data_IF_050850084444
#
_entry.id   IF_050850084444
#
_cell.length_a   1.000
_cell.length_b   1.000
_cell.length_c   1.000
_cell.angle_alpha   90.00
_cell.angle_beta   90.00
_cell.angle_gamma   90.00
#
_symmetry.space_group_name_H-M   'P 1'
#
loop_
_entity.id
_entity.type
_entity.pdbx_description
1 polymer ?
#
# COMPACT_ATOMS: atom_id res chain seq x y z
N UNK A 1 5.64 -16.49 -20.19
CA UNK A 1 4.78 -15.72 -21.69
C UNK A 1 4.16 -14.93 -21.36
N UNK A 2 4.48 -13.33 -20.96
CA UNK A 2 5.88 -12.78 -21.96
C UNK A 2 6.68 -12.34 -20.77
N UNK A 3 7.66 -11.86 -20.91
CA UNK A 3 8.80 -10.93 -19.79
C UNK A 3 8.29 -9.89 -20.29
N UNK A 4 7.18 -8.99 -19.57
CA UNK A 4 7.52 -7.16 -19.97
C UNK A 4 8.26 -6.88 -18.40
N UNK A 5 9.75 -6.39 -18.71
CA UNK A 5 10.44 -5.09 -17.55
C UNK A 5 9.76 -4.02 -17.09
N UNK A 6 8.56 -4.24 -16.51
CA UNK A 6 7.83 -3.13 -16.00
C UNK A 6 8.97 -1.89 -14.98
N UNK A 7 9.19 -0.71 -15.15
CA UNK A 7 9.48 -0.13 -14.32
C UNK A 7 8.48 0.63 -13.47
N UNK A 8 7.85 0.80 -12.34
CA UNK A 8 7.03 1.60 -11.52
C UNK A 8 7.76 3.13 -11.50
N UNK A 9 7.89 3.91 -12.18
CA UNK A 9 8.87 5.09 -11.90
C UNK A 9 7.70 6.15 -11.33
N UNK A 10 8.52 6.83 -10.67
CA UNK A 10 8.45 8.03 -10.55
C UNK A 10 8.99 8.93 -10.93
N UNK A 11 8.44 9.93 -10.92
CA UNK A 11 9.12 11.75 -11.85
C UNK A 11 8.76 12.40 -11.64
N UNK A 12 9.22 13.96 -11.00
CA UNK A 12 8.64 14.85 -10.83
C UNK A 12 8.22 15.00 -11.87
N UNK A 13 6.81 15.75 -12.03
CA UNK A 13 5.84 16.76 -12.78
C UNK A 13 6.23 17.65 -13.23
N UNK A 14 6.44 18.54 -14.37
CA UNK A 14 6.70 20.07 -14.57
C UNK A 14 5.22 20.45 -15.04
N UNK A 15 4.45 20.92 -14.24
CA UNK A 15 3.42 22.13 -14.37
C UNK A 15 3.78 22.98 -14.52
N UNK A 16 3.87 23.38 -16.11
CA UNK A 16 4.42 24.59 -16.76
C UNK A 16 3.00 26.11 -16.50
N UNK A 17 3.39 26.96 -16.11
CA UNK A 17 3.12 28.17 -15.24
C UNK A 17 1.66 28.57 -16.44
N UNK A 18 0.52 28.23 -16.00
CA UNK A 18 -0.45 29.36 -16.14
C UNK A 18 -1.44 28.60 -17.68
N UNK A 19 -1.53 27.62 -17.18
CA UNK A 19 -3.23 26.61 -17.89
C UNK A 19 -3.54 25.28 -16.72
N UNK A 20 -4.66 25.48 -16.79
CA UNK A 20 -5.78 24.75 -16.10
C UNK A 20 -5.55 23.51 -17.02
N UNK A 21 -4.88 22.26 -16.81
CA UNK A 21 -4.96 20.90 -17.42
C UNK A 21 -5.59 19.98 -16.56
N UNK A 22 -6.88 20.13 -17.04
CA UNK A 22 -7.63 18.75 -16.36
C UNK A 22 -6.08 17.15 -16.27
N UNK A 23 -5.86 17.07 -15.29
CA UNK A 23 -4.82 15.99 -14.84
C UNK A 23 -5.91 15.12 -13.16
N UNK A 24 -6.38 14.03 -14.62
CA UNK A 24 -6.96 13.07 -13.50
C UNK A 24 -5.64 12.51 -12.42
N UNK A 25 -6.42 12.28 -11.50
CA UNK A 25 -5.49 11.82 -10.04
C UNK A 25 -5.44 10.71 -10.12
N UNK A 26 -6.11 9.80 -10.81
CA UNK A 26 -5.81 8.06 -11.47
C UNK A 26 -5.97 7.94 -13.31
N UNK A 27 -4.94 7.89 -13.78
CA UNK A 27 -4.79 7.79 -15.16
C UNK A 27 -4.78 6.17 -15.45
N UNK A 28 -5.99 5.57 -15.87
CA UNK A 28 -4.94 4.45 -16.89
C UNK A 28 -4.17 4.55 -18.36
N UNK A 29 -3.74 3.76 -18.40
CA UNK A 29 -2.50 3.92 -19.95
C UNK A 29 -3.32 4.77 -21.09
N UNK A 30 -4.37 4.58 -21.40
CA UNK A 30 -5.59 5.48 -22.20
C UNK A 30 -5.12 6.67 -21.64
N UNK A 31 -4.92 7.69 -21.19
CA UNK A 31 -5.28 8.89 -20.67
C UNK A 31 -6.30 9.20 -19.81
N UNK A 32 -7.34 7.92 -19.75
CA UNK A 32 -8.81 7.92 -19.30
C UNK A 32 -8.65 7.73 -17.53
N UNK A 33 -9.70 9.11 -17.12
CA UNK A 33 -9.97 8.35 -15.37
C UNK A 33 -10.77 7.56 -15.32
N UNK A 34 -9.90 6.60 -13.94
CA UNK A 34 -10.63 5.05 -13.83
C UNK A 34 -11.48 5.13 -12.44
N UNK A 35 -11.77 6.11 -12.11
CA UNK A 35 -12.68 6.19 -10.87
C UNK A 35 -13.86 5.84 -11.14
N UNK A 36 -14.68 5.03 -10.33
CA UNK A 36 -15.72 4.00 -10.56
C UNK A 36 -17.13 5.21 -11.18
N UNK A 37 -16.84 6.36 -10.28
CA UNK A 37 -17.67 7.83 -10.30
C UNK A 37 -16.65 8.33 -11.16
N UNK A 38 -16.96 9.07 -12.36
CA UNK A 38 -16.54 9.60 -13.35
C UNK A 38 -16.73 10.91 -13.16
N UNK A 39 -16.76 11.69 -11.88
CA UNK A 39 -17.05 12.83 -11.43
C UNK A 39 -15.78 14.03 -11.94
N UNK A 40 -15.72 15.55 -11.68
CA UNK A 40 -14.74 16.19 -11.62
C UNK A 40 -14.20 16.22 -10.57
N UNK A 41 -14.63 15.83 -9.34
CA UNK A 41 -13.93 16.18 -8.03
C UNK A 41 -13.39 14.63 -7.51
N UNK A 42 -13.52 13.40 -8.41
CA UNK A 42 -12.62 12.12 -8.57
C UNK A 42 -11.85 12.27 -9.77
N UNK A 43 -12.32 12.56 -11.17
CA UNK A 43 -11.48 13.02 -12.03
C UNK A 43 -10.63 14.25 -12.75
N UNK A 44 -10.83 15.17 -11.69
CA UNK A 44 -10.12 16.11 -11.67
C UNK A 44 -9.21 17.16 -10.34
N UNK A 45 -8.33 18.08 -10.39
CA UNK A 45 -7.68 18.86 -9.21
C UNK A 45 -7.03 20.07 -10.29
N UNK A 46 -7.83 20.88 -9.39
CA UNK A 46 -7.28 22.82 -9.67
C UNK A 46 -6.43 23.09 -8.86
N UNK A 47 -5.56 23.89 -8.89
CA UNK A 47 -4.49 24.23 -8.18
C UNK A 47 -5.23 25.17 -7.62
N UNK A 48 -5.31 25.71 -6.51
CA UNK A 48 -5.88 27.49 -5.72
C UNK A 48 -4.86 27.73 -4.52
N UNK A 49 -4.57 28.52 -5.25
CA UNK A 49 -3.28 29.53 -4.32
C UNK A 49 -3.46 29.80 -2.99
N UNK A 50 -4.74 30.35 -2.51
CA UNK A 50 -5.72 30.68 -1.42
C UNK A 50 -5.24 29.80 -0.22
N UNK A 51 -5.75 28.44 -0.56
CA UNK A 51 -6.21 27.31 -0.10
C UNK A 51 -4.40 26.60 0.41
N UNK A 52 -3.42 27.01 -0.32
CA UNK A 52 -2.78 26.05 -0.57
C UNK A 52 -2.55 24.79 -1.41
N UNK A 53 -3.82 24.70 -2.22
CA UNK A 53 -3.80 23.39 -3.47
C UNK A 53 -3.03 23.35 -4.34
N UNK A 54 -2.30 22.09 -4.38
CA UNK A 54 -1.19 22.34 -5.65
C UNK A 54 -1.89 21.53 -6.18
N UNK A 55 -1.61 21.68 -7.97
CA UNK A 55 -1.49 19.87 -8.76
C UNK A 55 -0.36 18.95 -8.12
N UNK A 56 -0.69 17.71 -8.03
CA UNK A 56 0.05 16.71 -7.85
C UNK A 56 1.48 17.07 -8.43
N UNK A 57 2.52 16.94 -7.69
CA UNK A 57 4.11 17.35 -8.09
C UNK A 57 4.72 16.42 -8.63
N UNK A 58 3.98 14.72 -8.14
CA UNK A 58 4.97 14.06 -8.90
C UNK A 58 3.71 12.71 -9.89
N UNK A 59 4.77 12.48 -10.79
CA UNK A 59 3.88 11.37 -11.22
C UNK A 59 4.60 10.13 -10.99
N UNK A 60 3.40 9.20 -10.67
CA UNK A 60 3.80 7.75 -10.14
C UNK A 60 3.08 7.01 -10.98
N UNK A 61 2.75 6.06 -10.76
CA UNK A 61 1.58 4.52 -10.80
C UNK A 61 1.40 3.70 -9.86
N UNK A 62 0.28 3.22 -10.06
CA UNK A 62 -0.69 2.29 -9.26
C UNK A 62 -0.69 0.91 -10.52
N UNK A 63 -0.25 -0.10 -10.60
CA UNK A 63 -0.78 -1.25 -11.40
C UNK A 63 -1.65 -2.27 -10.44
N UNK A 64 -2.44 -2.60 -11.27
CA UNK A 64 -4.04 -3.37 -10.38
C UNK A 64 -4.36 -4.57 -11.53
N UNK A 65 -4.67 -5.62 -11.26
CA UNK A 65 -5.05 -6.93 -11.62
C UNK A 65 -5.98 -7.09 -11.80
N UNK A 66 -7.05 -6.15 -11.13
CA UNK A 66 -8.56 -6.25 -10.88
C UNK A 66 -9.11 -6.10 -12.43
N UNK A 67 -8.87 -5.77 -13.31
CA UNK A 67 -9.36 -6.39 -14.94
C UNK A 67 -8.54 -7.80 -15.10
N UNK A 68 -7.71 -8.30 -15.36
CA UNK A 68 -7.24 -9.43 -15.75
C UNK A 68 -7.10 -10.44 -15.07
N UNK A 69 -6.54 -10.81 -13.68
CA UNK A 69 -6.63 -11.69 -12.64
C UNK A 69 -7.16 -11.06 -11.43
N UNK A 70 -7.44 -12.35 -10.59
CA UNK A 70 -8.21 -12.10 -9.44
C UNK A 70 -8.04 -13.75 -8.65
N UNK A 71 -7.46 -14.24 -7.45
CA UNK A 71 -7.71 -15.09 -6.87
C UNK A 71 -8.17 -15.18 -5.86
N UNK A 72 -8.60 -16.10 -5.20
CA UNK A 72 -9.56 -16.75 -3.84
C UNK A 72 -8.04 -18.47 -3.38
N UNK A 73 -7.24 -17.43 -2.59
CA UNK A 73 -6.53 -19.18 -2.05
C UNK A 73 -5.85 -19.71 -3.25
N UNK A 74 -4.19 -19.75 -2.61
CA UNK A 74 -3.05 -19.81 -3.74
C UNK A 74 -1.75 -19.50 -3.35
N UNK A 75 -1.16 -18.54 -4.33
CA UNK A 75 0.45 -18.21 -4.25
C UNK A 75 0.46 -16.86 -4.98
N UNK A 76 0.79 -15.65 -4.17
CA UNK A 76 1.53 -14.20 -5.40
C UNK A 76 3.06 -14.60 -4.82
N UNK A 77 3.67 -14.00 -6.30
CA UNK A 77 5.03 -14.13 -5.65
C UNK A 77 5.41 -12.82 -6.80
N UNK A 78 6.11 -11.91 -6.12
CA UNK A 78 6.69 -10.76 -6.94
C UNK A 78 8.02 -10.06 -6.66
N UNK A 79 9.00 -10.49 -7.68
CA UNK A 79 10.34 -10.67 -7.53
C UNK A 79 10.55 -8.90 -8.11
N UNK A 80 11.37 -7.72 -7.28
CA UNK A 80 11.62 -7.12 -7.36
C UNK A 80 12.39 -5.55 -6.65
N UNK A 81 12.70 -5.17 -6.77
CA UNK A 81 14.24 -4.31 -6.45
C UNK A 81 13.39 -2.30 -5.36
N UNK A 82 13.54 -2.07 -4.48
CA UNK A 82 12.59 -1.26 -3.67
C UNK A 82 13.10 -0.11 -4.43
N UNK A 83 12.56 0.95 -4.82
CA UNK A 83 13.21 2.75 -5.02
C UNK A 83 13.89 2.88 -3.66
N UNK A 84 14.70 3.86 -4.12
CA UNK A 84 15.44 4.84 -3.29
C UNK A 84 15.16 6.57 -3.31
N UNK A 85 15.02 6.82 -2.15
CA UNK A 85 14.40 8.25 -2.11
C UNK A 85 13.75 8.93 -0.61
N UNK A 86 14.12 9.60 -0.35
CA UNK A 86 13.21 10.18 0.98
C UNK A 86 11.45 10.44 0.53
N UNK A 87 11.13 10.21 1.29
CA UNK A 87 9.42 9.91 1.09
C UNK A 87 8.84 9.24 0.30
N UNK A 88 9.54 8.61 -0.58
CA UNK A 88 9.01 7.11 -1.02
C UNK A 88 8.34 6.19 -0.18
N UNK A 89 7.09 5.52 -0.81
CA UNK A 89 6.05 5.01 -0.10
C UNK A 89 6.25 3.65 -1.37
N UNK A 90 6.68 2.85 -1.95
CA UNK A 90 6.71 0.88 -2.80
C UNK A 90 5.75 0.02 -1.53
N UNK A 91 5.05 -0.23 -2.00
CA UNK A 91 4.05 -1.34 -2.12
C UNK A 91 3.65 -2.26 -3.02
N UNK A 92 3.70 -3.51 -2.32
CA UNK A 92 2.74 -5.04 -2.81
C UNK A 92 2.55 -5.15 -2.09
N UNK A 93 0.49 -5.61 -2.26
CA UNK A 93 -0.27 -5.59 -1.66
C UNK A 93 -1.59 -5.90 -2.46
N UNK A 94 -2.70 -6.29 -1.72
CA UNK A 94 -3.49 -7.02 -2.12
C UNK A 94 -5.45 -6.03 -1.93
N UNK A 95 -6.46 -6.06 -2.74
CA UNK A 95 -7.45 -5.66 -2.36
C UNK A 95 -8.79 -6.71 -3.26
N UNK A 96 -9.59 -6.74 -2.40
CA UNK A 96 -10.65 -7.77 -2.51
C UNK A 96 -11.38 -7.48 -4.23
N UNK A 97 -12.17 -8.09 -4.49
CA UNK A 97 -12.45 -7.55 -5.93
C UNK A 97 -13.79 -6.80 -5.74
N UNK A 98 -14.91 -7.84 -4.57
CA UNK A 98 -15.91 -6.83 -4.77
C UNK A 98 -15.59 -7.10 -3.07
N UNK A 99 -16.56 -5.40 -2.38
CA UNK A 99 -16.61 -5.37 -1.15
C UNK A 99 -17.25 -6.12 -0.64
N UNK A 100 -17.67 -7.49 -0.53
CA UNK A 100 -18.93 -8.42 -0.31
C UNK A 100 -19.16 -8.16 1.16
N UNK A 101 -18.23 -7.87 2.49
CA UNK A 101 -18.62 -7.24 3.68
C UNK A 101 -18.92 -5.51 3.91
N UNK A 102 -19.16 -5.11 3.01
CA UNK A 102 -18.79 -3.33 2.79
C UNK A 102 -17.37 -2.70 3.13
N UNK A 103 -17.71 -1.63 2.72
CA UNK A 103 -16.56 -0.79 2.23
C UNK A 103 -14.91 -1.36 3.35
N UNK A 104 -13.32 -0.86 2.95
CA UNK A 104 -12.86 -0.78 3.48
C UNK A 104 -12.83 -0.63 5.39
N UNK A 105 -12.08 -1.21 6.17
CA UNK A 105 -11.29 -2.41 6.09
C UNK A 105 -11.81 -3.89 6.34
N UNK A 106 -13.12 -3.53 6.23
CA UNK A 106 -14.86 -4.58 6.30
C UNK A 106 -14.19 -5.95 5.05
N UNK A 107 -13.84 -5.48 4.08
CA UNK A 107 -14.02 -6.67 2.66
C UNK A 107 -12.37 -6.81 2.82
N UNK A 108 -11.18 -6.51 3.96
CA UNK A 108 -9.71 -6.33 3.80
C UNK A 108 -9.36 -6.06 3.33
N UNK A 109 -7.73 -6.35 3.09
CA UNK A 109 -6.32 -5.81 2.53
C UNK A 109 -4.94 -6.93 2.98
N UNK A 110 -4.63 -7.29 2.05
CA UNK A 110 -3.83 -7.95 2.32
C UNK A 110 -1.89 -7.15 1.58
N UNK A 111 -1.32 -6.78 2.76
CA UNK A 111 0.01 -6.25 2.59
C UNK A 111 0.91 -7.23 2.63
N UNK A 112 1.02 -7.43 1.33
CA UNK A 112 3.06 -8.65 1.24
C UNK A 112 4.16 -7.78 1.76
N UNK A 113 4.19 -6.55 0.98
CA UNK A 113 5.34 -5.88 1.21
C UNK A 113 4.91 -4.08 1.38
N UNK A 114 5.23 -3.63 2.17
CA UNK A 114 5.37 -1.71 2.64
C UNK A 114 6.76 -1.68 3.25
N UNK A 115 6.96 -0.60 2.88
CA UNK A 115 8.28 -0.03 3.40
C UNK A 115 8.36 1.08 2.85
N UNK A 116 9.60 2.05 3.07
CA UNK A 116 10.10 3.36 2.60
C UNK A 116 11.32 2.99 1.92
N UNK A 117 11.50 4.31 0.86
CA UNK A 117 12.93 4.74 -0.14
C UNK A 117 13.41 5.41 1.06
N UNK A 118 13.53 6.06 1.94
CA UNK A 118 14.19 6.90 2.80
C UNK A 118 15.69 5.82 3.26
N UNK A 119 17.11 6.21 3.07
CA UNK A 119 18.08 5.62 3.25
C UNK A 119 18.44 5.53 4.87
N UNK A 120 18.99 4.24 5.46
CA UNK A 120 18.67 3.87 6.68
C UNK A 120 19.92 4.94 6.92
N UNK A 121 20.12 5.76 8.02
CA UNK A 121 21.01 6.87 8.98
C UNK A 121 21.92 5.59 9.86
N UNK A 122 20.76 4.49 10.43
CA UNK A 122 20.78 4.06 11.67
C UNK A 122 19.90 2.35 11.37
N UNK A 123 20.58 1.68 12.34
CA UNK A 123 19.61 0.53 12.62
C UNK A 123 18.44 0.61 12.88
N UNK A 124 17.81 1.48 13.80
CA UNK A 124 16.31 1.54 13.92
C UNK A 124 15.88 2.29 13.00
N UNK A 125 16.30 2.93 11.86
CA UNK A 125 15.67 4.09 10.94
C UNK A 125 14.81 3.00 10.06
N UNK A 126 13.42 3.87 10.17
CA UNK A 126 12.41 3.67 8.97
C UNK A 126 12.68 3.65 7.61
N UNK A 127 13.27 2.95 7.16
CA UNK A 127 13.49 3.55 5.65
C UNK A 127 13.73 1.83 4.86
N UNK A 128 14.70 1.73 3.79
CA UNK A 128 14.78 0.54 2.96
C UNK A 128 15.25 -0.52 3.22
N UNK A 129 15.88 -0.70 4.83
CA UNK A 129 16.06 -1.74 6.08
C UNK A 129 15.00 -2.16 6.57
N UNK A 130 13.84 -1.81 6.18
CA UNK A 130 12.49 -2.38 6.72
C UNK A 130 11.56 -2.66 5.55
N UNK A 131 10.82 -3.89 6.21
CA UNK A 131 9.19 -4.41 5.23
C UNK A 131 8.44 -4.48 6.53
N UNK A 132 7.33 -4.20 5.84
CA UNK A 132 5.94 -5.10 6.93
C UNK A 132 5.02 -5.44 5.75
N UNK A 133 4.28 -6.69 6.89
CA UNK A 133 3.30 -7.57 6.05
C UNK A 133 2.60 -7.42 7.32
N UNK A 134 1.05 -7.11 6.38
CA UNK A 134 0.06 -6.60 7.23
C UNK A 134 -1.39 -7.68 6.87
N UNK A 135 -2.69 -7.45 7.85
CA UNK A 135 -3.45 -7.98 7.06
C UNK A 135 -4.71 -7.09 8.03
N UNK A 136 -5.26 -6.28 6.81
CA UNK A 136 -6.18 -4.70 7.67
C UNK A 136 -7.60 -6.02 7.88
N UNK A 137 -8.12 -5.95 8.78
CA UNK A 137 -9.81 -6.16 8.68
C UNK A 137 -10.51 -5.82 10.05
N UNK A 138 -11.75 -5.20 9.57
CA UNK A 138 -12.28 -4.52 11.37
C UNK A 138 -13.67 -3.85 10.69
N UNK A 139 -14.49 -3.78 11.40
CA UNK A 139 -15.58 -3.08 11.14
C UNK A 139 -15.89 -1.69 10.90
N UNK A 140 -14.90 -1.03 11.18
CA UNK A 140 -14.86 0.38 10.13
C UNK A 140 -13.15 1.31 10.36
N UNK A 141 -13.08 1.91 9.72
CA UNK A 141 -11.61 2.54 9.88
C UNK A 141 -11.02 2.66 11.09
N UNK A 142 -11.82 3.54 12.15
CA UNK A 142 -11.33 3.86 13.34
C UNK A 142 -11.26 2.05 14.01
N UNK A 143 -11.65 1.06 13.53
CA UNK A 143 -11.43 -0.27 14.42
C UNK A 143 -10.91 -1.00 13.09
N UNK A 144 -9.31 -1.09 12.58
CA UNK A 144 -8.96 -1.44 11.75
C UNK A 144 -7.69 -1.98 12.91
N UNK A 145 -8.10 -3.72 12.72
CA UNK A 145 -7.13 -4.56 13.45
C UNK A 145 -6.14 -5.04 12.98
N UNK A 146 -5.10 -4.32 12.00
CA UNK A 146 -4.01 -4.58 11.36
C UNK A 146 -3.09 -4.87 12.64
N UNK A 147 -2.83 -4.22 13.60
CA UNK A 147 -2.10 -4.66 14.73
C UNK A 147 -1.68 -5.82 15.45
N UNK A 148 -2.96 -6.65 15.24
CA UNK A 148 -3.26 -8.13 15.94
C UNK A 148 -2.44 -9.08 14.49
N UNK A 149 -2.22 -8.50 13.42
CA UNK A 149 -1.81 -9.26 12.33
C UNK A 149 -1.26 -8.38 11.04
N UNK A 150 0.17 -7.48 11.70
CA UNK A 150 0.96 -7.02 10.86
C UNK A 150 2.45 -7.65 11.91
N UNK A 151 3.61 -7.55 11.03
CA UNK A 151 4.59 -8.11 11.33
C UNK A 151 5.75 -7.70 10.48
N UNK A 152 6.78 -6.78 11.26
CA UNK A 152 8.17 -6.03 10.46
C UNK A 152 9.23 -6.90 10.56
N UNK A 153 10.01 -7.21 9.56
CA UNK A 153 11.39 -7.76 9.25
C UNK A 153 12.32 -6.52 8.64
N UNK A 154 13.32 -6.56 9.73
CA UNK A 154 14.96 -5.99 9.32
C UNK A 154 15.72 -6.27 8.87
N UNK A 155 16.67 -5.71 7.89
CA UNK A 155 17.41 -6.30 7.06
C UNK A 155 18.80 -5.07 7.84
N UNK A 156 19.60 -6.07 7.91
CA UNK A 156 21.04 -5.41 8.86
C UNK A 156 22.63 -5.20 7.84
N UNK A 157 22.18 -6.08 6.82
CA UNK A 157 23.89 -6.25 5.81
C UNK A 157 23.08 -5.44 3.80
N UNK A 158 21.90 -5.53 3.84
CA UNK A 158 21.64 -5.55 2.64
C UNK A 158 20.15 -5.18 2.36
N UNK A 159 19.82 -3.98 2.01
CA UNK A 159 18.47 -3.19 2.34
C UNK A 159 17.69 -3.47 1.05
N UNK A 160 16.69 -3.10 1.25
CA UNK A 160 15.55 -3.83 -0.06
C UNK A 160 15.17 -2.69 -1.11
N UNK A 161 16.52 -2.21 -1.75
CA UNK A 161 16.46 -0.82 -2.52
C UNK A 161 17.72 -1.29 -3.19
N UNK A 162 18.83 -2.14 -2.42
CA UNK A 162 20.41 -2.46 -2.89
C UNK A 162 20.44 -3.66 -3.99
N UNK A 163 19.35 -4.73 -3.86
CA UNK A 163 19.42 -6.38 -4.42
C UNK A 163 17.88 -6.32 -4.86
N UNK A 164 17.44 -7.27 -6.31
CA UNK A 164 16.49 -7.78 -6.08
C UNK A 164 15.88 -8.68 -4.94
N UNK A 165 14.40 -8.78 -4.68
CA UNK A 165 14.23 -9.53 -3.43
C UNK A 165 12.81 -10.49 -3.90
N UNK A 166 12.26 -11.34 -3.15
CA UNK A 166 11.21 -12.16 -3.78
C UNK A 166 10.36 -11.44 -2.50
N UNK A 167 9.08 -11.10 -2.81
CA UNK A 167 8.17 -11.03 -2.04
C UNK A 167 6.97 -11.86 -2.31
N UNK A 168 6.92 -12.82 -1.31
CA UNK A 168 5.70 -14.19 -1.86
C UNK A 168 4.34 -13.99 -0.47
N UNK A 169 3.48 -14.17 -0.75
CA UNK A 169 2.03 -14.78 -0.29
C UNK A 169 1.98 -16.11 -0.42
N UNK A 170 1.18 -16.77 0.38
CA UNK A 170 1.04 -18.24 0.63
C UNK A 170 -0.79 -18.17 1.36
N UNK A 171 -1.50 -18.81 1.06
CA UNK A 171 -3.03 -18.24 1.46
C UNK A 171 -3.73 -19.34 1.30
N UNK A 172 -4.28 -19.75 1.84
CA UNK A 172 -5.44 -21.39 1.91
C UNK A 172 -6.57 -20.79 2.32
N UNK A 173 -7.80 -21.69 3.07
CA UNK A 173 -8.75 -21.76 3.55
C UNK A 173 -8.35 -21.47 5.09
N UNK A 174 -7.04 -22.08 5.97
CA UNK A 174 -6.96 -22.01 6.85
C UNK A 174 -6.43 -21.15 7.82
N UNK A 175 -5.25 -20.23 6.81
CA UNK A 175 -4.59 -19.57 7.22
C UNK A 175 -3.77 -18.60 6.13
N UNK A 176 -2.93 -17.57 6.32
CA UNK A 176 -2.46 -16.51 5.64
C UNK A 176 -0.38 -16.54 6.13
N UNK A 177 0.27 -16.58 5.15
CA UNK A 177 1.71 -16.00 5.23
C UNK A 177 2.36 -15.33 4.20
N UNK A 178 2.89 -14.55 4.77
CA UNK A 178 3.92 -13.70 3.77
C UNK A 178 5.30 -14.31 3.84
N UNK A 179 6.42 -14.55 2.97
CA UNK A 179 7.81 -14.25 3.10
C UNK A 179 8.61 -13.69 2.33
N UNK A 180 9.26 -13.18 2.74
CA UNK A 180 10.92 -12.71 1.78
C UNK A 180 12.03 -13.63 1.58
N UNK A 181 12.11 -13.36 0.22
CA UNK A 181 13.29 -14.37 -0.53
C UNK A 181 13.42 -15.84 -0.92
N UNK A 182 12.68 -16.53 0.27
CA UNK A 182 12.19 -18.06 0.33
C UNK A 182 10.86 -18.53 1.43
N UNK A 183 10.64 -19.64 0.92
CA UNK A 183 9.20 -19.88 1.41
C UNK A 183 9.54 -19.99 3.29
N UNK A 184 10.82 -20.38 3.38
CA UNK A 184 11.34 -21.22 4.43
C UNK A 184 11.36 -20.21 5.34
N UNK A 185 11.29 -18.66 5.27
CA UNK A 185 11.64 -17.46 5.50
C UNK A 185 10.36 -16.30 5.99
N UNK A 186 9.20 -16.98 6.70
CA UNK A 186 8.13 -16.05 6.80
C UNK A 186 8.45 -15.17 7.80
N UNK A 187 7.61 -13.87 6.96
CA UNK A 187 7.32 -12.50 7.53
C UNK A 187 6.67 -12.75 8.70
N UNK A 188 5.10 -12.54 8.23
CA UNK A 188 3.84 -12.73 8.58
C UNK A 188 3.43 -14.17 8.61
N UNK A 189 2.59 -14.77 9.46
CA UNK A 189 1.80 -15.96 9.72
C UNK A 189 0.49 -15.54 10.29
N UNK A 190 -0.31 -15.73 10.09
CA UNK A 190 -1.40 -15.84 10.60
C UNK A 190 -2.87 -17.45 10.42
N UNK A 191 -2.80 -17.97 11.22
CA UNK A 191 -3.81 -19.18 11.70
C UNK A 191 -4.96 -18.28 11.93
N UNK A 192 -6.22 -18.63 10.87
CA UNK A 192 -7.50 -17.79 11.16
C UNK A 192 -8.65 -18.44 12.47
N UNK A 193 -8.07 -19.85 12.76
CA UNK A 193 -8.36 -20.17 14.40
C UNK A 193 -9.69 -19.39 14.23
N UNK A 194 -9.80 -18.83 15.29
CA UNK A 194 -11.30 -18.42 15.94
C UNK A 194 -11.83 -17.18 15.24
N UNK A 195 -11.05 -17.08 14.18
CA UNK A 195 -11.54 -15.73 13.11
C UNK A 195 -11.01 -14.34 13.82
N UNK A 196 -11.01 -13.00 12.26
CA UNK A 196 -10.53 -11.89 12.68
C UNK A 196 -11.21 -10.81 13.75
N UNK A 197 -12.28 -11.62 13.94
CA UNK A 197 -12.98 -10.47 15.19
C UNK A 197 -12.49 -10.98 16.65
N UNK A 198 -12.07 -12.11 16.85
CA UNK A 198 -11.36 -12.43 17.98
C UNK A 198 -10.35 -12.24 18.13
N UNK A 199 -9.46 -12.11 17.02
CA UNK A 199 -7.82 -11.67 16.74
C UNK A 199 -8.05 -10.61 17.14
N UNK A 200 -8.87 -9.36 16.63
CA UNK A 200 -8.31 -8.02 16.79
C UNK A 200 -8.33 -7.52 18.49
N UNK A 201 -9.24 -8.41 18.97
CA UNK A 201 -10.06 -8.34 20.46
C UNK A 201 -10.71 -7.09 20.12
N UNK A 202 -11.89 -6.54 19.09
CA UNK A 202 -12.76 -5.92 18.86
C UNK A 202 -14.23 -5.94 20.20
N UNK A 203 -13.95 -4.70 20.55
CA UNK A 203 -15.40 -4.61 21.90
C UNK A 203 -16.76 -4.74 20.98
N UNK A 204 -17.33 -5.38 22.27
CA UNK A 204 -18.91 -5.39 21.92
C UNK A 204 -19.92 -3.91 21.77
N UNK A 205 -18.79 -2.89 22.11
CA UNK A 205 -19.72 -1.23 21.99
C UNK A 205 -18.35 -0.19 22.52
N UNK A 206 -18.86 0.46 21.42
CA UNK A 206 -17.88 1.96 21.93
C UNK A 206 -18.34 2.43 23.01
N UNK A 207 -16.91 3.67 23.30
CA UNK A 207 -17.36 4.09 24.58
C UNK A 207 -18.62 5.10 24.66
N UNK A 208 -19.30 5.44 23.74
CA UNK A 208 -20.66 6.04 23.96
C UNK A 208 -21.39 5.44 24.17
N UNK A 209 -21.41 3.78 24.69
CA UNK A 209 -22.63 2.72 24.41
C UNK A 209 -23.04 2.34 22.77
N UNK A 210 -22.45 2.87 22.10
CA UNK A 210 -22.73 2.41 20.78
C UNK A 210 -22.43 1.11 20.25
N UNK A 211 -23.20 0.18 19.91
CA UNK A 211 -22.74 -1.70 19.56
C UNK A 211 -22.15 -1.45 18.37
N UNK A 212 -21.10 -2.01 18.42
CA UNK A 212 -20.04 -2.12 17.45
C UNK A 212 -20.31 -4.00 16.82
N UNK A 213 -21.40 -4.17 15.57
CA UNK A 213 -21.53 -4.88 14.90
C UNK A 213 -20.17 -6.14 14.12
N UNK A 214 -20.16 -6.97 14.17
CA UNK A 214 -19.49 -7.63 13.78
C UNK A 214 -19.76 -7.91 11.90
N UNK A 215 -19.20 -7.36 11.23
CA UNK A 215 -19.13 -7.37 10.10
C UNK A 215 -19.39 -8.96 9.33
N UNK A 216 -18.73 -9.99 9.82
CA UNK A 216 -18.42 -11.44 9.29
C UNK A 216 -19.37 -12.49 10.41
N UNK A 217 -20.46 -12.05 11.16
CA UNK A 217 -21.30 -13.21 12.05
C UNK A 217 -21.88 -13.84 11.33
N UNK A 218 -22.80 -13.47 10.02
CA UNK A 218 -22.76 -14.30 8.96
C UNK A 218 -22.72 -15.19 8.30
N UNK A 219 -20.62 -14.73 8.26
CA UNK A 219 -20.31 -16.30 8.07
C UNK A 219 -20.11 -17.61 8.31
N UNK A 220 -20.67 -18.61 7.39
CA UNK A 220 -20.56 -20.00 7.82
C UNK A 220 -19.96 -21.01 7.33
N UNK A 221 -19.63 -21.75 7.59
CA UNK A 221 -18.90 -23.23 6.73
C UNK A 221 -17.73 -23.04 7.25
N UNK A 222 -17.00 -23.34 5.95
CA UNK A 222 -14.98 -23.64 6.42
C UNK A 222 -14.81 -21.79 6.00
N UNK A 223 -14.94 -21.14 5.63
CA UNK A 223 -14.85 -19.58 5.56
C UNK A 223 -15.46 -19.07 6.77
N UNK A 224 -16.27 -19.70 7.74
CA UNK A 224 -16.51 -18.75 9.14
C UNK A 224 -15.41 -17.95 9.73
N UNK A 225 -14.53 -18.62 9.70
CA UNK A 225 -12.58 -18.24 10.35
C UNK A 225 -11.75 -17.05 9.41
N UNK A 226 -12.54 -17.61 8.06
CA UNK A 226 -11.34 -16.94 6.84
C UNK A 226 -11.79 -15.69 6.79
N UNK A 227 -12.88 -15.46 6.94
CA UNK A 227 -13.46 -13.96 6.69
C UNK A 227 -12.85 -12.64 7.10
N UNK A 228 -12.40 -11.83 6.49
CA UNK A 228 -13.00 -11.75 4.91
C UNK A 228 -11.96 -11.68 4.03
N UNK A 229 -11.23 -12.74 4.42
CA UNK A 229 -9.98 -13.24 3.64
C UNK A 229 -10.36 -14.37 2.88
N UNK A 230 -11.26 -14.54 2.72
CA UNK A 230 -12.41 -15.91 2.11
C UNK A 230 -13.07 -15.31 0.84
N UNK A 231 -12.43 -14.24 0.23
CA UNK A 231 -12.90 -13.91 -1.27
C UNK A 231 -11.82 -13.39 -1.89
N UNK A 232 -12.41 -13.28 -3.12
CA UNK A 232 -11.28 -13.04 -4.30
C UNK A 232 -10.24 -11.76 -4.21
N UNK A 233 -9.45 -11.88 -4.58
CA UNK A 233 -8.32 -10.54 -4.31
C UNK A 233 -7.63 -10.56 -5.60
N UNK A 234 -7.07 -8.92 -6.04
CA UNK A 234 -6.42 -8.50 -6.83
C UNK A 234 -5.19 -8.19 -6.52
N UNK A 235 -3.67 -8.05 -7.26
CA UNK A 235 -3.16 -7.98 -6.86
C UNK A 235 -2.58 -6.12 -7.00
N UNK A 236 -1.87 -5.15 -6.44
CA UNK A 236 -1.42 -4.19 -5.99
C UNK A 236 -0.14 -3.76 -6.03
N UNK A 237 0.48 -3.33 -7.26
CA UNK A 237 1.67 -2.50 -6.95
C UNK A 237 1.68 -1.14 -7.46
N UNK A 238 2.07 0.05 -6.19
CA UNK A 238 2.26 1.00 -6.32
C UNK A 238 3.36 2.05 -5.20
N UNK A 239 3.84 3.15 -5.86
CA UNK A 239 5.23 3.86 -5.38
C UNK A 239 4.59 4.94 -5.10
N UNK A 240 3.81 5.31 -3.44
CA UNK A 240 3.23 6.09 -3.43
C UNK A 240 4.39 7.31 -2.76
N UNK A 241 3.99 9.14 -3.08
CA UNK A 241 4.80 9.53 -2.10
C UNK A 241 4.33 10.42 -1.23
N UNK A 242 4.95 10.35 0.23
CA UNK A 242 4.52 11.31 0.94
C UNK A 242 3.41 10.50 1.34
N UNK A 243 2.00 11.97 2.35
CA UNK A 243 0.68 11.27 3.22
C UNK A 243 0.61 12.06 4.34
N UNK A 244 -0.35 11.76 4.35
CA UNK A 244 -0.95 12.39 6.20
C UNK A 244 -1.96 11.53 6.84
N UNK A 245 -1.86 10.21 6.63
CA UNK A 245 -1.99 9.21 7.47
C UNK A 245 -1.03 8.75 8.29
N UNK A 246 -0.39 9.09 8.57
CA UNK A 246 0.62 8.66 9.48
C UNK A 246 1.43 7.51 9.69
N UNK A 247 1.35 7.31 8.04
CA UNK A 247 2.49 6.42 7.81
C UNK A 247 3.63 7.32 7.97
N UNK A 248 4.10 8.13 7.40
CA UNK A 248 5.33 9.26 7.90
C UNK A 248 4.92 10.15 9.18
N UNK A 249 5.27 9.50 10.09
CA UNK A 249 5.01 10.04 11.30
C UNK A 249 5.86 11.27 11.80
N UNK A 250 4.98 11.93 12.66
CA UNK A 250 5.80 13.53 12.95
C UNK A 250 6.89 13.03 13.74
N UNK A 251 7.26 14.31 14.00
CA UNK A 251 8.26 14.83 15.76
C UNK A 251 9.10 13.62 15.08
N UNK A 252 10.03 12.65 14.18
CA UNK A 252 10.57 12.08 14.37
C UNK A 252 12.19 12.67 14.43
N UNK A 253 12.27 13.82 14.18
CA UNK A 253 13.64 14.46 13.92
C UNK A 253 14.54 13.72 12.83
N UNK A 254 13.44 13.47 11.51
CA UNK A 254 13.75 12.72 10.59
C UNK A 254 13.59 13.99 9.02
N UNK A 255 14.15 14.96 9.80
CA UNK A 255 13.51 16.52 8.68
C UNK A 255 12.46 16.09 7.70
N UNK A 256 11.22 15.17 8.26
CA UNK A 256 10.24 15.49 7.42
C UNK A 256 9.24 16.47 7.64
N UNK A 257 9.20 17.34 5.72
CA UNK A 257 8.79 18.33 5.29
C UNK A 257 7.06 18.81 5.71
N UNK A 258 6.48 18.26 6.12
CA UNK A 258 5.26 18.40 6.31
C UNK A 258 4.67 17.47 7.87
N UNK A 259 3.42 18.15 7.97
CA UNK A 259 2.78 17.82 9.23
C UNK A 259 1.50 16.83 8.91
N UNK A 260 1.36 16.30 9.52
CA UNK A 260 -0.03 15.00 9.23
C UNK A 260 -0.96 15.56 9.19
N UNK A 261 -1.40 16.88 9.97
CA UNK A 261 -2.97 17.53 10.08
C UNK A 261 -2.57 19.03 9.54
N UNK A 262 -1.80 19.40 8.47
CA UNK A 262 -1.96 20.40 7.39
C UNK A 262 -2.70 19.84 6.32
N UNK A 263 -3.36 21.27 6.05
CA UNK A 263 -4.20 21.00 5.37
C UNK A 263 -3.75 21.50 4.12
N UNK A 264 -2.15 21.99 3.56
CA UNK A 264 -1.50 22.51 2.67
C UNK A 264 -0.63 21.40 2.69
N UNK A 265 -0.50 20.20 3.11
CA UNK A 265 0.72 19.09 3.49
C UNK A 265 1.39 18.65 2.33
N UNK A 266 0.53 18.83 1.16
CA UNK A 266 1.06 18.63 -0.54
C UNK A 266 1.91 19.85 -1.25
N UNK A 267 1.30 20.91 -0.49
CA UNK A 267 2.34 21.76 -0.68
C UNK A 267 3.48 22.43 -0.44
N UNK A 268 3.39 22.28 1.47
CA UNK A 268 4.79 22.08 2.25
C UNK A 268 5.69 21.24 1.66
N UNK A 269 5.38 19.93 1.28
CA UNK A 269 6.35 18.95 0.75
C UNK A 269 7.02 19.00 -0.20
N UNK A 270 6.48 19.98 -1.44
CA UNK A 270 6.63 20.88 -2.65
C UNK A 270 7.71 21.86 -2.63
N UNK A 271 7.17 22.55 -1.58
CA UNK A 271 8.21 23.70 -1.24
C UNK A 271 9.29 23.27 -0.81
N UNK A 272 10.08 22.16 -0.03
CA UNK A 272 10.71 21.36 0.71
C UNK A 272 11.93 20.60 -0.51
N UNK A 273 11.35 20.85 -1.93
CA UNK A 273 12.36 19.75 -3.24
C UNK A 273 13.39 19.60 -3.11
N UNK A 274 14.09 21.27 -2.55
CA UNK A 274 15.23 20.91 -2.54
C UNK A 274 16.06 20.65 -1.79
N UNK A 275 15.34 19.80 -0.47
CA UNK A 275 15.82 19.12 0.62
C UNK A 275 15.31 17.41 0.40
N UNK A 276 14.86 17.01 -0.35
CA UNK A 276 14.22 15.62 -0.18
C UNK A 276 14.73 14.91 -1.99
N UNK A 277 14.76 16.08 -3.17
CA UNK A 277 14.60 15.75 -4.39
C UNK A 277 15.97 15.20 -4.80
N UNK A 278 16.96 15.87 -3.82
CA UNK A 278 18.87 15.30 -4.41
C UNK A 278 18.42 14.01 -3.93
N UNK A 279 17.67 13.52 -3.07
CA UNK A 279 18.01 12.17 -2.32
C UNK A 279 17.33 10.85 -3.33
N UNK A 280 16.76 11.41 -4.49
CA UNK A 280 16.08 10.48 -5.29
C UNK A 280 17.29 10.46 -6.41
N UNK A 281 17.68 8.87 -7.05
CA UNK A 281 18.47 8.48 -7.99
C UNK A 281 17.98 9.20 -8.92
N UNK A 282 19.50 9.73 -10.03
CA UNK A 282 18.91 9.85 -11.66
C UNK A 282 18.85 8.68 -12.28
N UNK A 283 18.70 7.92 -11.86
CA UNK A 283 18.38 6.25 -12.49
C UNK A 283 17.07 5.74 -11.86
N UNK A 284 16.37 6.20 -13.34
CA UNK A 284 14.70 5.74 -13.05
C UNK A 284 14.38 4.78 -12.19
N UNK A 285 15.67 3.44 -12.76
CA UNK A 285 14.92 2.19 -11.98
C UNK A 285 15.27 1.93 -10.75
N UNK A 286 16.22 2.91 -10.02
CA UNK A 286 16.74 3.23 -8.83
C UNK A 286 15.59 4.21 -8.01
N UNK A 287 14.85 4.83 -8.61
CA UNK A 287 14.18 5.75 -8.07
C UNK A 287 12.66 5.10 -8.04
N UNK A 288 12.25 4.05 -8.78
CA UNK A 288 11.29 3.41 -9.03
C UNK A 288 11.27 2.16 -8.36
N UNK A 289 10.09 1.17 -8.39
CA UNK A 289 10.31 -0.34 -8.20
C UNK A 289 10.24 -0.93 -9.21
N UNK A 290 11.95 -1.76 -9.18
CA UNK A 290 12.04 -2.45 -10.55
C UNK A 290 11.89 -4.23 -10.35
N UNK A 291 10.36 -4.76 -11.19
CA UNK A 291 10.20 -5.46 -11.16
C UNK A 291 10.42 -6.80 -12.27
N UNK A 292 11.25 -7.48 -11.56
CA UNK A 292 11.63 -8.46 -12.92
C UNK A 292 10.65 -9.57 -13.38
N UNK A 293 9.78 -10.04 -12.31
CA UNK A 293 8.32 -10.88 -12.55
C UNK A 293 6.91 -10.64 -11.86
N UNK A 294 6.39 -11.12 -11.41
CA UNK A 294 4.92 -11.03 -11.24
C UNK A 294 4.35 -12.68 -11.34
N UNK A 295 4.14 -13.66 -10.36
CA UNK A 295 3.60 -15.03 -10.88
C UNK A 295 2.13 -14.75 -9.44
N UNK A 296 1.05 -15.32 -10.27
CA UNK A 296 0.05 -15.82 -9.60
C UNK A 296 -0.74 -17.33 -9.51
N UNK A 297 -0.61 -17.66 -8.19
CA UNK A 297 -1.10 -19.39 -8.61
C UNK A 297 -2.67 -19.32 -7.53
N UNK A 298 -3.30 -20.27 -7.84
CA UNK A 298 -4.81 -20.23 -7.50
C UNK A 298 -4.64 -22.00 -7.09
N UNK A 299 -5.25 -21.68 -5.61
CA UNK A 299 -5.44 -23.54 -5.57
C UNK A 299 -6.69 -23.79 -6.11
N UNK A 300 -6.55 -25.05 -6.89
CA UNK A 300 -7.27 -25.61 -7.42
C UNK A 300 -8.18 -27.08 -6.45
#
# INVERSE_FOLDING_TARGET
MCLAFAALTVSPGVGDEGRVLLTAIVVGLVGACTAANKTNANCAVASNATTGVILPPIQSARWMTNFSRTIKYGRVEVKARMPTGNWIWPAVWMMPKDSVYGPWPRSGEIDIFQGRGNVPTNRDSEGTNKMSSSLHSGPNYLFNGYGFATKTRNLWRNWFNQDTHTFGLEWTEDKIWTCEGTRVFKNLEVDYGSGFWKRARFPNQMANGTLLSNPWAGVQGESKNAAPFDQEFYLILNVAVGGTNGYFKDGLGDDKPWSNDAENAAEQFWQAKDKWLPTWPTEPKQRGMEIEYVKMWQKC
#
